data_IF_670565942841
#
_entry.id   IF_670565942841
#
_cell.length_a   1.000
_cell.length_b   1.000
_cell.length_c   1.000
_cell.angle_alpha   90.00
_cell.angle_beta   90.00
_cell.angle_gamma   90.00
#
_symmetry.space_group_name_H-M   'P 1'
#
loop_
_entity.id
_entity.type
_entity.pdbx_description
1 polymer ?
#
# COMPACT_ATOMS: atom_id res chain seq x y z
N UNK A 1 -21.47 22.22 -2.63
CA UNK A 1 -21.78 21.01 -2.35
C UNK A 1 -20.33 20.34 -2.27
N UNK A 2 -20.50 19.98 -1.27
CA UNK A 2 -18.87 18.97 -0.67
C UNK A 2 -19.22 17.47 -1.58
N UNK A 3 -18.75 17.21 -2.01
CA UNK A 3 -18.56 15.89 -3.52
C UNK A 3 -18.66 15.01 -2.35
N UNK A 4 -19.67 14.12 -2.29
CA UNK A 4 -19.12 12.26 -1.39
C UNK A 4 -17.78 11.90 -1.53
N UNK A 5 -17.07 12.00 -0.96
CA UNK A 5 -15.45 11.27 -1.17
C UNK A 5 -15.51 9.86 -1.06
N UNK A 6 -16.83 9.41 -0.68
CA UNK A 6 -16.77 7.71 -1.18
C UNK A 6 -17.71 7.22 -2.70
N UNK A 7 -18.26 8.61 -3.62
CA UNK A 7 -18.19 8.29 -4.50
C UNK A 7 -16.49 8.02 -5.71
N UNK A 8 -15.39 8.24 -4.81
CA UNK A 8 -14.35 7.90 -5.63
C UNK A 8 -14.15 6.06 -5.53
N UNK A 9 -14.90 5.63 -4.70
CA UNK A 9 -14.84 4.38 -4.34
C UNK A 9 -15.77 3.39 -5.37
N UNK A 10 -14.93 2.11 -5.18
CA UNK A 10 -16.84 0.87 -5.88
C UNK A 10 -17.28 1.28 -5.05
N UNK A 11 -19.18 0.83 -4.84
CA UNK A 11 -20.02 0.51 -4.15
C UNK A 11 -19.68 -0.36 -3.07
N UNK A 12 -19.12 -1.67 -3.49
CA UNK A 12 -18.40 -2.63 -2.22
C UNK A 12 -17.72 -2.04 -1.13
N UNK A 13 -17.05 -1.06 -1.66
CA UNK A 13 -15.50 -0.74 -1.14
C UNK A 13 -16.62 1.01 -0.22
N UNK A 14 -17.10 1.58 -0.60
CA UNK A 14 -17.82 2.58 0.04
C UNK A 14 -18.97 2.26 1.11
N UNK A 15 -19.86 0.80 0.74
CA UNK A 15 -20.24 -0.07 1.05
C UNK A 15 -19.58 -0.44 2.68
N UNK A 16 -18.79 -1.18 2.55
CA UNK A 16 -17.85 -1.96 3.38
C UNK A 16 -17.39 -0.61 4.70
N UNK A 17 -16.96 0.68 3.83
CA UNK A 17 -16.38 1.55 4.85
C UNK A 17 -17.39 1.98 5.80
N UNK A 18 -18.36 2.67 5.24
CA UNK A 18 -19.66 3.02 5.82
C UNK A 18 -19.64 1.90 7.03
N UNK A 19 -20.15 0.91 7.19
CA UNK A 19 -20.48 -0.29 7.75
C UNK A 19 -19.56 0.28 8.77
N UNK A 20 -18.31 -0.20 8.37
CA UNK A 20 -17.10 -0.38 8.80
C UNK A 20 -16.62 0.96 10.13
N UNK A 21 -16.76 1.98 9.52
CA UNK A 21 -16.15 2.84 10.24
C UNK A 21 -17.28 4.29 10.50
N UNK A 22 -18.11 4.18 9.97
CA UNK A 22 -19.07 5.55 9.40
C UNK A 22 -18.70 6.30 8.01
N UNK A 23 -18.44 7.63 8.75
CA UNK A 23 -17.94 8.45 8.16
C UNK A 23 -16.46 8.69 8.18
N UNK A 24 -16.24 9.79 6.73
CA UNK A 24 -14.50 9.52 6.67
C UNK A 24 -13.92 10.99 7.41
N UNK A 25 -12.82 10.50 8.39
CA UNK A 25 -12.38 11.76 8.48
C UNK A 25 -11.93 12.69 8.13
N UNK A 26 -11.83 13.96 8.53
CA UNK A 26 -11.06 15.20 7.51
C UNK A 26 -9.73 15.04 6.79
N UNK A 27 -9.02 14.11 7.15
CA UNK A 27 -8.05 13.56 6.51
C UNK A 27 -8.08 12.48 4.96
N UNK A 28 -9.10 11.88 5.33
CA UNK A 28 -9.69 11.16 4.34
C UNK A 28 -9.94 12.05 3.52
N UNK A 29 -11.09 12.49 3.87
CA UNK A 29 -12.15 13.62 3.47
C UNK A 29 -10.87 14.57 1.96
N UNK A 30 -9.44 15.08 2.41
CA UNK A 30 -8.79 16.17 2.13
C UNK A 30 -8.02 14.49 1.35
N UNK A 31 -7.33 13.73 1.56
CA UNK A 31 -6.35 12.87 0.68
C UNK A 31 -6.69 12.39 -0.36
N UNK A 32 -8.12 11.53 0.13
CA UNK A 32 -8.73 10.71 -1.47
C UNK A 32 -8.39 11.04 -2.42
N UNK A 33 -9.02 12.65 -2.47
CA UNK A 33 -9.04 13.28 -3.90
C UNK A 33 -7.79 13.25 -4.42
N UNK A 34 -6.49 13.95 -4.28
CA UNK A 34 -5.43 13.83 -4.70
C UNK A 34 -4.57 12.72 -5.02
N UNK A 35 -4.90 11.57 -3.98
CA UNK A 35 -4.60 10.26 -4.78
C UNK A 35 -5.50 9.32 -5.59
N UNK A 36 -6.77 9.78 -5.18
CA UNK A 36 -7.17 8.95 -6.36
C UNK A 36 -7.15 9.80 -8.10
N UNK A 37 -6.70 11.01 -8.29
CA UNK A 37 -6.07 11.54 -9.17
C UNK A 37 -4.87 10.79 -9.65
N UNK A 38 -4.19 10.06 -9.06
CA UNK A 38 -2.53 9.80 -8.85
C UNK A 38 -1.74 10.71 -9.01
N UNK A 39 -1.83 12.35 -8.11
CA UNK A 39 -1.09 13.10 -7.58
C UNK A 39 -0.26 13.17 -6.56
N UNK A 40 1.06 13.29 -6.28
CA UNK A 40 1.40 13.21 -5.12
C UNK A 40 0.90 13.72 -3.85
N UNK A 41 1.22 13.32 -2.54
CA UNK A 41 0.38 13.82 -1.32
C UNK A 41 1.17 13.79 -0.44
N UNK A 42 1.15 14.37 0.37
CA UNK A 42 1.78 14.58 1.54
C UNK A 42 0.69 14.86 2.95
N UNK A 43 0.54 13.65 4.01
CA UNK A 43 -0.50 13.34 4.70
C UNK A 43 -0.05 13.62 5.86
N UNK A 44 -0.36 14.87 6.86
CA UNK A 44 0.41 15.22 8.22
C UNK A 44 -1.42 15.08 8.94
N UNK A 45 -1.20 14.13 9.89
CA UNK A 45 -1.94 14.40 10.91
C UNK A 45 -1.78 13.64 12.04
N UNK A 46 -2.60 13.40 13.49
CA UNK A 46 -2.24 13.01 14.36
C UNK A 46 -2.54 11.00 13.99
N UNK A 47 -1.78 10.33 14.97
CA UNK A 47 -2.63 9.11 15.14
C UNK A 47 -3.59 9.09 15.83
N UNK A 48 -3.97 7.56 14.86
CA UNK A 48 -5.78 7.17 15.08
C UNK A 48 -6.77 7.88 13.97
N UNK A 49 -5.81 8.77 13.11
CA UNK A 49 -6.92 9.90 12.16
C UNK A 49 -7.46 8.97 11.00
N UNK A 50 -6.69 7.85 10.82
CA UNK A 50 -7.13 6.90 9.89
C UNK A 50 -6.05 7.20 8.11
N UNK A 51 -4.85 7.81 8.58
CA UNK A 51 -3.58 8.05 7.77
C UNK A 51 -3.48 6.73 6.86
N UNK A 52 -3.39 5.54 7.67
CA UNK A 52 -2.66 4.58 6.84
C UNK A 52 -3.87 4.37 5.77
N UNK A 53 -5.02 4.06 6.48
CA UNK A 53 -6.31 3.71 5.86
C UNK A 53 -5.97 4.53 4.67
N UNK A 54 -5.94 5.90 4.67
CA UNK A 54 -6.26 6.44 3.41
C UNK A 54 -5.47 6.57 2.65
N UNK A 55 -4.38 5.76 3.27
CA UNK A 55 -3.25 5.33 1.41
C UNK A 55 -3.33 4.46 0.97
N UNK A 56 -3.94 3.45 1.51
CA UNK A 56 -4.01 1.97 0.83
C UNK A 56 -5.14 2.17 0.34
N UNK A 57 -6.91 2.53 0.94
CA UNK A 57 -7.91 2.69 0.45
C UNK A 57 -8.31 2.28 -1.23
N UNK A 58 -8.00 3.41 -1.11
CA UNK A 58 -7.67 4.10 -3.18
C UNK A 58 -7.00 2.60 -3.78
N UNK A 59 -5.81 2.11 -3.21
CA UNK A 59 -4.98 1.02 -4.12
C UNK A 59 -5.87 -0.66 -3.85
N UNK A 60 -6.09 -0.60 -2.93
CA UNK A 60 -6.83 -1.89 -2.29
C UNK A 60 -8.40 -1.36 -3.44
N UNK A 61 -9.33 -0.76 -3.73
CA UNK A 61 -10.58 -0.67 -4.51
C UNK A 61 -10.02 -0.83 -6.17
N UNK A 62 -8.79 -0.21 -6.29
CA UNK A 62 -8.36 -0.45 -7.76
C UNK A 62 -7.90 -2.31 -7.67
N UNK A 63 -7.31 -2.10 -7.27
CA UNK A 63 -6.67 -3.86 -7.38
C UNK A 63 -7.61 -4.58 -7.20
N UNK A 64 -8.98 -4.63 -6.67
CA UNK A 64 -9.95 -5.32 -6.47
C UNK A 64 -11.03 -5.00 -7.91
N UNK A 65 -10.84 -3.37 -8.22
CA UNK A 65 -11.68 -3.74 -9.87
C UNK A 65 -10.66 -4.43 -10.82
N UNK A 66 -9.45 -4.23 -10.81
CA UNK A 66 -8.44 -5.33 -11.34
C UNK A 66 -8.94 -6.78 -11.84
N UNK A 67 -8.60 -7.28 -10.37
CA UNK A 67 -9.11 -8.76 -10.08
C UNK A 67 -10.87 -8.90 -10.43
N UNK A 68 -11.90 -8.00 -10.28
CA UNK A 68 -13.34 -8.35 -11.22
C UNK A 68 -13.19 -9.07 -12.27
N UNK A 69 -11.89 -7.87 -13.06
CA UNK A 69 -12.19 -7.29 -14.34
C UNK A 69 -11.43 -9.14 -14.90
N UNK A 70 -10.75 -10.13 -14.11
CA UNK A 70 -9.87 -10.61 -14.71
C UNK A 70 -8.22 -10.01 -14.95
N UNK A 71 -8.02 -8.75 -14.86
CA UNK A 71 -7.23 -8.28 -15.30
C UNK A 71 -6.34 -7.97 -13.78
N UNK A 72 -6.08 -8.43 -12.95
CA UNK A 72 -4.92 -8.55 -12.42
C UNK A 72 -3.83 -9.77 -12.17
N UNK A 73 -2.84 -8.94 -12.54
CA UNK A 73 -1.45 -10.15 -12.80
C UNK A 73 -0.78 -10.13 -11.71
N UNK A 74 0.01 -11.07 -11.61
CA UNK A 74 0.90 -11.97 -10.65
C UNK A 74 2.31 -10.77 -11.21
N UNK A 75 1.84 -9.11 -10.45
CA UNK A 75 2.99 -8.01 -10.72
C UNK A 75 2.58 -7.25 -9.46
N UNK A 76 3.89 -6.67 -9.06
CA UNK A 76 3.83 -5.52 -8.05
C UNK A 76 3.38 -4.27 -8.46
N UNK A 77 2.57 -3.87 -7.93
CA UNK A 77 1.52 -2.58 -8.40
C UNK A 77 1.66 -1.37 -7.11
N UNK A 78 2.28 -2.11 -5.78
CA UNK A 78 1.92 -1.07 -4.73
C UNK A 78 3.35 -1.51 -3.35
N UNK A 79 3.90 -0.46 -3.45
CA UNK A 79 5.14 -0.68 -2.44
C UNK A 79 4.49 0.60 -1.33
N UNK A 80 5.19 -0.35 -0.08
CA UNK A 80 4.62 0.88 1.37
C UNK A 80 6.20 0.78 2.04
N UNK A 81 6.47 1.47 2.46
CA UNK A 81 7.41 1.50 2.96
C UNK A 81 7.57 1.80 4.40
N UNK A 82 8.09 1.59 5.48
CA UNK A 82 7.92 1.63 6.83
C UNK A 82 9.34 1.75 7.47
N UNK A 83 10.25 2.85 8.03
CA UNK A 83 11.01 2.46 8.43
C UNK A 83 10.95 1.65 9.88
N UNK A 84 9.96 1.14 10.62
CA UNK A 84 9.94 0.50 12.07
C UNK A 84 9.59 -0.87 11.40
N UNK A 85 10.76 -1.95 11.52
CA UNK A 85 10.30 -3.42 11.26
C UNK A 85 9.14 -3.82 12.06
N UNK A 86 9.19 -3.40 13.40
CA UNK A 86 7.77 -3.93 14.27
C UNK A 86 6.34 -3.37 14.01
N UNK A 87 6.58 -2.11 12.98
CA UNK A 87 4.97 -2.40 12.07
C UNK A 87 4.80 -3.00 11.31
N UNK A 88 5.20 -3.37 10.83
CA UNK A 88 5.13 -4.43 9.53
C UNK A 88 3.88 -5.54 9.89
N UNK A 89 3.80 -5.85 11.01
CA UNK A 89 2.56 -6.79 11.66
C UNK A 89 1.03 -5.84 12.05
N UNK A 90 1.35 -4.37 12.36
CA UNK A 90 0.18 -3.62 12.78
C UNK A 90 -0.07 -3.29 11.26
N UNK A 91 0.67 -2.91 10.38
CA UNK A 91 0.40 -2.49 8.96
C UNK A 91 -0.28 -3.95 8.35
N UNK A 92 -0.21 -5.49 8.43
CA UNK A 92 -0.79 -6.35 7.64
C UNK A 92 -1.61 -6.25 8.45
N UNK A 93 -2.13 -6.16 9.98
CA UNK A 93 -3.37 -6.36 9.89
C UNK A 93 -4.41 -5.39 9.59
N UNK A 94 -4.03 -3.89 9.89
CA UNK A 94 -4.79 -2.88 8.91
C UNK A 94 -5.24 -3.21 7.94
N UNK A 95 -4.11 -3.85 6.84
CA UNK A 95 -4.51 -4.34 5.52
C UNK A 95 -5.45 -5.40 5.49
N UNK A 96 -5.28 -6.60 6.38
CA UNK A 96 -6.25 -7.43 6.41
C UNK A 96 -7.40 -6.98 6.44
N UNK A 97 -8.20 -6.36 7.06
CA UNK A 97 -9.00 -5.32 7.72
C UNK A 97 -10.10 -5.10 6.12
N UNK A 98 -9.25 -4.35 5.25
CA UNK A 98 -10.05 -3.77 4.47
C UNK A 98 -10.31 -5.26 3.26
N UNK A 99 -8.93 -5.91 2.96
CA UNK A 99 -8.23 -7.16 2.22
C UNK A 99 -9.70 -8.30 2.40
N UNK A 100 -9.93 -8.71 3.29
CA UNK A 100 -11.25 -9.56 4.51
C UNK A 100 -12.52 -8.96 4.11
N UNK A 101 -12.25 -7.94 4.64
CA UNK A 101 -14.09 -7.09 4.44
C UNK A 101 -14.75 -6.73 3.64
N UNK A 102 -13.93 -5.96 2.88
CA UNK A 102 -14.79 -5.71 1.33
C UNK A 102 -14.98 -7.12 0.53
N UNK A 103 -16.48 -7.13 0.15
CA UNK A 103 -17.02 -8.44 -0.22
C UNK A 103 -16.14 -8.39 -1.86
N UNK A 104 -16.10 -9.60 -2.02
CA UNK A 104 -15.61 -10.23 -3.51
C UNK A 104 -16.33 -11.37 -3.90
N UNK A 105 -16.64 -11.02 -5.50
CA UNK A 105 -17.33 -12.52 -6.34
C UNK A 105 -16.83 -13.42 -6.09
N UNK A 106 -17.59 -14.69 -6.34
CA UNK A 106 -16.87 -15.96 -6.77
C UNK A 106 -15.60 -16.30 -8.01
N UNK A 107 -14.54 -16.69 -7.20
CA UNK A 107 -13.25 -17.30 -7.96
C UNK A 107 -12.75 -15.86 -8.97
N UNK A 108 -12.79 -14.65 -7.52
CA UNK A 108 -12.22 -13.54 -8.10
C UNK A 108 -10.86 -13.83 -7.71
N UNK A 109 -10.18 -13.26 -8.09
CA UNK A 109 -8.23 -13.44 -7.92
C UNK A 109 -8.16 -12.69 -6.20
N UNK A 110 -7.55 -13.60 -5.50
CA UNK A 110 -6.97 -13.07 -4.10
C UNK A 110 -5.63 -11.50 -4.62
N UNK A 111 -6.02 -10.59 -3.40
CA UNK A 111 -5.07 -9.61 -3.86
C UNK A 111 -3.76 -10.20 -2.66
N UNK A 112 -2.52 -10.49 -3.34
CA UNK A 112 -1.50 -11.02 -2.20
C UNK A 112 -0.43 -9.51 -1.64
N UNK A 113 -0.08 -10.09 -0.54
CA UNK A 113 0.48 -8.78 0.03
C UNK A 113 2.22 -9.73 0.67
N UNK A 114 2.92 -9.14 0.09
CA UNK A 114 4.36 -9.51 0.82
C UNK A 114 5.30 -8.85 1.54
N UNK A 115 5.33 -9.22 2.82
CA UNK A 115 6.74 -8.11 3.46
C UNK A 115 8.24 -8.97 3.56
N UNK A 116 8.77 -7.77 2.97
CA UNK A 116 10.02 -7.99 2.93
C UNK A 116 10.92 -6.96 3.57
N UNK A 117 11.53 -7.58 4.52
CA UNK A 117 12.36 -6.90 5.89
C UNK A 117 14.22 -7.78 5.89
N UNK A 118 14.67 -7.09 6.74
CA UNK A 118 15.74 -7.85 6.83
C UNK A 118 15.99 -9.17 7.61
N UNK A 119 14.74 -9.16 8.11
CA UNK A 119 14.52 -10.65 8.87
C UNK A 119 14.00 -11.68 7.79
N UNK A 120 13.18 -11.23 7.14
CA UNK A 120 12.49 -12.03 5.84
C UNK A 120 13.41 -13.39 5.82
N UNK A 121 13.52 -15.18 5.73
CA UNK A 121 14.18 -16.08 5.12
C UNK A 121 14.33 -15.99 3.87
N UNK A 122 15.36 -16.47 3.47
CA UNK A 122 15.63 -16.30 2.27
C UNK A 122 14.77 -17.31 0.92
N UNK A 123 14.39 -18.03 1.47
CA UNK A 123 13.39 -18.80 0.90
C UNK A 123 11.85 -18.26 0.29
N UNK A 124 11.52 -17.29 1.26
CA UNK A 124 10.44 -16.18 0.89
C UNK A 124 10.88 -14.90 -0.24
N UNK A 125 12.21 -14.61 0.16
CA UNK A 125 12.41 -13.43 -0.83
C UNK A 125 12.46 -14.20 -2.04
N UNK A 126 13.15 -15.05 -2.35
CA UNK A 126 12.90 -16.01 -3.07
C UNK A 126 11.80 -16.38 -4.13
N UNK A 127 10.52 -16.62 -3.58
CA UNK A 127 9.56 -16.78 -3.86
C UNK A 127 9.06 -15.70 -4.41
N UNK A 128 8.81 -14.66 -3.76
CA UNK A 128 8.39 -12.98 -3.98
C UNK A 128 8.92 -12.69 -5.10
N UNK A 129 10.11 -12.87 -5.25
CA UNK A 129 10.95 -12.54 -6.59
C UNK A 129 10.49 -13.90 -8.12
N UNK A 130 10.31 -14.59 -7.93
CA UNK A 130 9.43 -15.60 -8.47
C UNK A 130 7.56 -15.49 -9.05
N UNK A 131 6.94 -14.47 -7.68
CA UNK A 131 5.79 -15.09 -7.61
C UNK A 131 5.75 -13.65 -6.63
N UNK A 132 5.49 -12.51 -7.92
CA UNK A 132 5.64 -11.00 -6.89
C UNK A 132 4.01 -10.61 -6.24
N UNK A 133 4.08 -10.28 -5.08
CA UNK A 133 2.62 -9.85 -4.40
C UNK A 133 2.00 -8.67 -4.92
N UNK A 134 1.26 -8.73 -5.12
CA UNK A 134 0.31 -7.02 -5.27
C UNK A 134 0.68 -5.85 -4.58
N UNK A 135 1.18 -6.10 -2.90
CA UNK A 135 1.04 -5.15 -2.45
C UNK A 135 2.49 -5.53 -1.99
N UNK A 136 3.66 -4.83 -1.70
CA UNK A 136 4.58 -4.95 -0.90
C UNK A 136 5.21 -4.25 -0.12
N UNK A 137 5.15 -4.77 1.27
CA UNK A 137 5.48 -4.03 2.50
C UNK A 137 7.06 -4.30 2.87
N UNK A 138 7.71 -3.15 2.91
CA UNK A 138 9.23 -3.24 2.87
C UNK A 138 9.93 -2.31 4.07
N UNK A 139 11.67 -2.46 4.30
CA UNK A 139 11.64 -1.37 4.48
C UNK A 139 12.98 -0.53 3.85
N UNK A 140 13.06 0.19 4.21
CA UNK A 140 14.35 1.34 3.54
C UNK A 140 15.80 0.94 2.56
N UNK A 141 16.22 -0.33 3.67
CA UNK A 141 17.44 -1.06 3.28
C UNK A 141 16.92 -2.27 2.42
N UNK A 142 15.93 -2.48 2.48
CA UNK A 142 15.62 -3.89 1.82
C UNK A 142 14.92 -3.12 0.15
N UNK A 143 14.83 -2.18 0.67
CA UNK A 143 14.33 -1.68 -1.14
C UNK A 143 15.54 -1.45 -1.93
N UNK A 144 16.53 -0.87 -1.12
CA UNK A 144 17.45 -0.50 -1.86
C UNK A 144 18.30 -1.83 -2.42
N UNK A 145 18.17 -3.09 -1.27
CA UNK A 145 19.01 -4.57 -1.85
C UNK A 145 18.38 -5.02 -3.13
N UNK A 146 16.58 -4.74 -3.37
CA UNK A 146 16.16 -5.23 -4.56
C UNK A 146 16.45 -3.93 -5.40
N UNK A 147 16.68 -2.80 -5.24
CA UNK A 147 17.36 -2.05 -6.73
C UNK A 147 19.07 -2.17 -6.86
N UNK A 148 19.03 -2.93 -6.24
CA UNK A 148 20.83 -3.16 -6.41
C UNK A 148 21.12 -4.61 -7.18
N UNK A 149 19.73 -5.40 -6.55
CA UNK A 149 19.51 -6.53 -7.83
C UNK A 149 19.40 -6.69 -8.89
N UNK A 150 19.65 -7.50 -9.70
CA UNK A 150 18.85 -7.84 -11.03
C UNK A 150 17.50 -8.10 -10.74
N UNK A 151 17.06 -9.03 -10.04
CA UNK A 151 15.62 -9.61 -9.91
C UNK A 151 14.67 -8.76 -9.45
N UNK A 152 15.31 -8.24 -8.14
CA UNK A 152 14.68 -7.46 -7.37
C UNK A 152 14.31 -5.75 -8.95
N UNK A 153 14.72 -5.29 -9.34
CA UNK A 153 14.69 -4.63 -10.26
C UNK A 153 13.40 -4.67 -11.24
N UNK A 154 13.65 -6.29 -11.55
CA UNK A 154 12.43 -6.64 -12.60
C UNK A 154 11.23 -6.77 -11.81
N UNK A 155 10.94 -7.20 -10.68
CA UNK A 155 10.01 -7.23 -9.91
C UNK A 155 9.44 -5.55 -9.68
N UNK A 156 10.93 -4.41 -9.25
CA UNK A 156 10.26 -3.08 -8.91
C UNK A 156 9.74 -2.48 -10.24
N UNK A 157 9.90 -3.14 -11.24
CA UNK A 157 9.56 -1.94 -12.78
C UNK A 157 8.08 -2.45 -12.62
N UNK A 158 7.29 -3.10 -11.98
CA UNK A 158 5.79 -3.03 -12.24
C UNK A 158 5.10 -2.20 -11.14
N UNK A 159 5.69 -1.55 -10.19
CA UNK A 159 5.27 -0.55 -9.21
C UNK A 159 4.13 0.49 -9.75
N UNK A 160 3.22 0.79 -9.53
CA UNK A 160 2.67 1.97 -9.66
C UNK A 160 2.50 3.11 -8.82
N UNK A 161 2.64 2.57 -7.46
CA UNK A 161 2.67 3.45 -6.74
C UNK A 161 3.25 3.32 -5.26
N UNK A 162 3.89 4.24 -4.73
CA UNK A 162 5.25 4.54 -3.72
C UNK A 162 4.22 5.19 -2.29
N UNK A 163 4.09 4.46 -0.79
CA UNK A 163 3.81 5.03 0.21
C UNK A 163 4.69 5.32 0.88
N UNK A 164 5.16 5.98 1.89
CA UNK A 164 6.20 6.18 2.62
C UNK A 164 5.56 6.77 3.90
N UNK A 165 5.37 5.41 4.71
CA UNK A 165 5.18 5.91 6.46
C UNK A 165 5.97 6.48 7.33
N UNK A 166 5.52 7.14 8.20
CA UNK A 166 6.24 7.84 9.24
C UNK A 166 7.64 8.71 8.70
N UNK A 167 7.30 9.21 7.80
CA UNK A 167 8.38 10.37 7.36
C UNK A 167 8.99 10.80 7.97
N UNK A 168 9.00 11.66 9.18
CA UNK A 168 9.41 12.11 10.18
C UNK A 168 10.35 11.04 10.56
N UNK A 169 10.12 10.36 10.98
CA UNK A 169 11.13 9.05 11.26
C UNK A 169 12.55 9.04 10.60
N UNK A 170 12.71 9.45 9.67
CA UNK A 170 13.61 9.21 8.42
C UNK A 170 14.07 10.22 8.24
N UNK A 171 13.28 11.80 8.28
CA UNK A 171 13.98 12.96 7.91
C UNK A 171 15.37 13.00 9.16
N UNK A 172 16.49 13.74 8.71
CA UNK A 172 17.75 14.01 9.07
C UNK A 172 18.50 12.81 9.47
N UNK A 173 18.42 11.53 8.95
CA UNK A 173 18.78 10.67 9.13
C UNK A 173 19.59 10.13 8.21
N UNK A 174 20.75 9.43 8.27
CA UNK A 174 21.29 8.52 6.58
C UNK A 174 20.55 7.84 6.29
N UNK A 175 19.06 7.29 6.77
CA UNK A 175 18.02 5.79 5.88
C UNK A 175 17.56 7.04 4.83
N UNK A 176 16.85 8.19 6.06
CA UNK A 176 16.25 9.12 5.13
C UNK A 176 16.60 9.59 3.56
N UNK A 177 17.97 10.25 3.34
CA UNK A 177 18.99 9.69 2.60
C UNK A 177 19.18 9.31 2.10
N UNK A 178 19.20 7.85 2.42
CA UNK A 178 19.03 6.77 1.33
C UNK A 178 17.89 6.35 0.71
N UNK A 179 16.67 6.28 1.50
CA UNK A 179 16.00 6.09 0.92
C UNK A 179 15.26 7.25 -0.21
N UNK A 180 15.19 8.24 0.04
CA UNK A 180 15.56 9.68 -1.23
C UNK A 180 16.19 9.40 -2.48
N UNK A 181 17.41 8.91 -2.35
CA UNK A 181 18.15 8.22 -3.19
C UNK A 181 17.52 6.99 -4.28
N UNK A 182 17.03 6.47 -3.95
CA UNK A 182 16.39 4.97 -3.60
C UNK A 182 15.12 5.31 -4.87
N UNK A 183 14.47 6.40 -4.24
CA UNK A 183 12.90 6.39 -4.64
C UNK A 183 13.26 8.17 -5.84
N UNK A 184 14.28 8.39 -6.09
CA UNK A 184 14.50 9.21 -6.95
C UNK A 184 14.91 8.87 -8.47
#
# INVERSE_FOLDING_TARGET
MQQDVLELFSPATAEWFTNTFGEPTDVQKAAWPAIAAGKPALVSAPTGTGKTLSAFLIFIDRLNALARAGELKEELYLIYISPLKSLAGDIRENLRRPLLGIPREEGQEEIQVGIRTGDTPQKDRQRMIKHPPHILITTPESLFLMLTSKNGRSVLKTARALIIDELHALIDTKRGAHLMLSVA
#
